data_IF_482331765996
#
_entry.id   IF_482331765996
#
_cell.length_a   1.000
_cell.length_b   1.000
_cell.length_c   1.000
_cell.angle_alpha   90.00
_cell.angle_beta   90.00
_cell.angle_gamma   90.00
#
_symmetry.space_group_name_H-M   'P 1'
#
loop_
_entity.id
_entity.type
_entity.pdbx_description
1 polymer ?
#
# COMPACT_ATOMS: atom_id res chain seq x y z
N UNK A 1 -5.60 7.71 -23.16
CA UNK A 1 -6.50 8.71 -21.99
C UNK A 1 -5.34 8.97 -20.89
N UNK A 2 -5.24 9.94 -20.23
CA UNK A 2 -4.24 10.15 -18.90
C UNK A 2 -5.21 9.56 -17.75
N UNK A 3 -4.76 8.61 -17.08
CA UNK A 3 -5.62 8.26 -16.15
C UNK A 3 -4.26 9.13 -14.67
N UNK A 4 -5.17 9.32 -14.16
CA UNK A 4 -4.38 10.52 -12.65
C UNK A 4 -4.85 9.11 -11.61
N UNK A 5 -3.28 8.93 -10.72
CA UNK A 5 -3.90 8.43 -9.37
C UNK A 5 -2.67 9.14 -8.42
N UNK A 6 -3.58 8.80 -7.39
CA UNK A 6 -3.00 9.18 -5.82
C UNK A 6 -1.48 8.12 -5.63
N UNK A 7 -0.53 8.49 -5.35
CA UNK A 7 0.32 7.76 -4.58
C UNK A 7 1.15 8.12 -3.34
N UNK A 8 0.59 7.17 -2.96
CA UNK A 8 1.11 7.23 -1.48
C UNK A 8 2.45 6.17 -1.04
N UNK A 9 3.77 7.08 -0.50
CA UNK A 9 4.82 6.38 -0.17
C UNK A 9 4.76 6.46 1.33
N UNK A 10 5.00 5.34 2.12
CA UNK A 10 4.99 4.89 3.23
C UNK A 10 6.32 3.90 3.46
N UNK A 11 7.73 5.17 3.50
CA UNK A 11 9.01 4.05 3.84
C UNK A 11 9.03 3.34 4.91
N UNK A 12 8.45 3.68 5.83
CA UNK A 12 8.70 3.04 7.26
C UNK A 12 7.56 1.57 6.88
N UNK A 13 6.84 1.22 6.29
CA UNK A 13 5.97 0.30 5.92
C UNK A 13 6.13 -1.21 5.92
N UNK A 14 6.29 -1.97 7.01
CA UNK A 14 6.45 -3.38 7.51
C UNK A 14 6.40 -4.18 6.26
N UNK A 15 5.47 -4.11 5.12
CA UNK A 15 5.19 -4.93 3.84
C UNK A 15 5.50 -3.48 3.11
N UNK A 16 6.23 -5.00 1.76
CA UNK A 16 6.37 -3.92 0.44
C UNK A 16 5.39 -3.90 -0.42
N UNK A 17 4.21 -3.92 -0.14
CA UNK A 17 2.95 -3.57 -0.97
C UNK A 17 2.03 -2.21 0.14
N UNK A 18 3.10 -2.18 0.98
CA UNK A 18 2.22 -0.76 1.98
C UNK A 18 3.00 0.32 1.25
N UNK A 19 4.35 0.10 1.19
CA UNK A 19 5.32 0.60 0.81
C UNK A 19 5.17 2.09 -0.43
N UNK A 20 4.70 1.64 -1.04
CA UNK A 20 4.02 1.94 -2.05
C UNK A 20 2.55 1.90 -2.14
N UNK A 21 1.33 2.58 -2.34
CA UNK A 21 -0.12 2.53 -2.55
C UNK A 21 -0.50 3.31 -3.82
N UNK A 22 -0.81 2.95 -4.98
CA UNK A 22 -1.39 3.88 -5.55
C UNK A 22 -3.18 3.55 -5.92
N UNK A 23 -3.48 4.97 -5.75
CA UNK A 23 -5.20 4.91 -5.52
C UNK A 23 -5.86 5.88 -6.37
N UNK A 24 -7.12 5.12 -7.40
CA UNK A 24 -7.45 6.23 -8.11
C UNK A 24 -8.36 7.46 -7.10
N UNK A 25 -8.12 8.21 -7.53
CA UNK A 25 -8.67 10.03 -6.85
C UNK A 25 -10.29 9.96 -6.51
N UNK A 26 -11.05 9.63 -7.44
CA UNK A 26 -12.35 9.22 -7.13
C UNK A 26 -13.36 8.25 -6.56
N UNK A 27 -12.63 6.56 -6.44
CA UNK A 27 -13.02 5.85 -6.28
C UNK A 27 -12.18 5.13 -4.86
N UNK A 28 -11.29 5.72 -4.81
CA UNK A 28 -9.98 5.71 -3.63
C UNK A 28 -9.76 3.77 -3.80
N UNK A 29 -10.05 3.07 -4.99
CA UNK A 29 -9.96 1.70 -5.19
C UNK A 29 -7.89 1.64 -5.91
N UNK A 30 -7.57 0.52 -5.42
CA UNK A 30 -6.47 0.02 -5.97
C UNK A 30 -6.27 -0.19 -7.47
N UNK A 31 -6.06 0.25 -8.24
CA UNK A 31 -5.90 0.43 -9.44
C UNK A 31 -5.36 -1.45 -9.97
N UNK A 32 -6.30 -1.86 -10.38
CA UNK A 32 -5.55 -3.03 -10.82
C UNK A 32 -4.48 -3.19 -12.06
N UNK A 33 -3.03 -3.29 -12.12
CA UNK A 33 -2.44 -2.92 -12.98
C UNK A 33 -2.80 -4.04 -13.68
N UNK A 34 -2.25 -5.68 -13.28
CA UNK A 34 -2.39 -6.38 -14.28
C UNK A 34 -3.72 -6.77 -15.11
N UNK A 35 -4.81 -6.30 -14.62
CA UNK A 35 -5.82 -6.24 -15.70
C UNK A 35 -5.88 -4.99 -16.84
N UNK A 36 -5.12 -3.83 -16.30
CA UNK A 36 -4.86 -3.19 -17.69
C UNK A 36 -3.72 -3.79 -18.88
N UNK A 37 -2.55 -4.24 -18.13
CA UNK A 37 -1.54 -4.66 -19.12
C UNK A 37 -2.30 -6.19 -19.59
N UNK A 38 -3.16 -6.83 -18.97
CA UNK A 38 -3.89 -7.86 -19.91
C UNK A 38 -4.52 -7.67 -20.54
N UNK A 39 -5.49 -6.63 -20.77
CA UNK A 39 -6.73 -5.61 -21.73
C UNK A 39 -5.57 -5.41 -22.79
N UNK A 40 -4.25 -4.43 -22.66
CA UNK A 40 -3.48 -4.05 -23.41
C UNK A 40 -2.95 -5.13 -24.18
N UNK A 41 -2.61 -6.08 -23.78
CA UNK A 41 -1.76 -7.05 -24.72
C UNK A 41 -2.99 -8.19 -25.30
N UNK A 42 -4.23 -8.25 -25.34
CA UNK A 42 -5.02 -8.98 -25.76
C UNK A 42 -5.16 -9.91 -25.00
N UNK A 43 -6.53 -9.98 -24.00
CA UNK A 43 -6.36 -11.33 -23.15
C UNK A 43 -6.30 -13.34 -23.74
N UNK A 44 -5.51 -13.29 -24.74
CA UNK A 44 -5.18 -14.71 -25.45
C UNK A 44 -4.03 -15.14 -24.38
N UNK A 45 -4.32 -16.64 -24.08
CA UNK A 45 -3.61 -17.45 -23.61
C UNK A 45 -2.06 -17.49 -23.82
N UNK A 46 -0.75 -16.80 -23.13
CA UNK A 46 0.17 -17.32 -23.72
C UNK A 46 1.37 -16.62 -22.94
N UNK A 47 2.66 -16.52 -23.47
CA UNK A 47 3.62 -15.77 -22.63
C UNK A 47 3.96 -14.89 -23.59
N UNK A 48 4.05 -13.83 -23.60
CA UNK A 48 4.59 -12.45 -24.01
C UNK A 48 5.51 -11.75 -23.92
N UNK A 49 6.41 -11.43 -24.40
CA UNK A 49 7.57 -10.55 -24.14
C UNK A 49 6.63 -8.81 -24.20
N UNK A 50 6.89 -8.14 -22.91
CA UNK A 50 6.19 -7.00 -23.09
C UNK A 50 7.07 -5.95 -23.10
N UNK A 51 7.33 -4.61 -23.51
CA UNK A 51 7.71 -3.51 -22.98
C UNK A 51 7.22 -2.38 -22.36
N UNK A 52 7.29 -2.33 -20.81
CA UNK A 52 6.50 -1.61 -20.02
C UNK A 52 7.05 0.11 -20.04
N UNK A 53 6.59 1.41 -20.11
CA UNK A 53 7.79 2.53 -20.36
C UNK A 53 6.51 2.92 -19.06
N UNK A 54 7.27 3.29 -17.61
CA UNK A 54 6.31 3.65 -16.90
C UNK A 54 6.70 5.14 -16.93
N UNK A 55 6.03 6.53 -16.91
CA UNK A 55 6.59 7.77 -16.39
C UNK A 55 5.73 8.48 -15.39
N UNK A 56 6.53 8.76 -14.65
CA UNK A 56 5.61 9.61 -13.30
C UNK A 56 5.66 11.43 -13.12
N UNK A 57 4.48 12.27 -13.31
CA UNK A 57 4.87 13.37 -13.05
C UNK A 57 3.88 13.89 -12.12
N UNK A 58 4.89 14.33 -10.84
CA UNK A 58 4.46 14.82 -9.88
C UNK A 58 3.29 16.19 -10.20
N UNK A 59 2.08 16.10 -9.99
CA UNK A 59 1.27 17.00 -10.09
C UNK A 59 1.04 17.50 -8.93
N UNK A 60 1.02 17.20 -7.92
CA UNK A 60 0.73 17.67 -6.46
C UNK A 60 1.40 17.37 -5.54
N UNK A 61 2.19 17.52 -4.41
CA UNK A 61 2.83 17.03 -3.43
C UNK A 61 2.26 17.40 -2.00
N UNK A 62 1.71 16.63 -1.09
CA UNK A 62 0.37 17.03 0.08
C UNK A 62 1.66 16.49 1.39
N UNK A 63 1.97 17.27 2.10
CA UNK A 63 2.51 17.02 3.34
C UNK A 63 1.32 15.55 3.70
N UNK A 64 2.12 14.34 4.10
CA UNK A 64 1.92 13.40 4.72
C UNK A 64 0.80 13.84 6.43
N UNK A 65 -0.72 13.67 6.55
CA UNK A 65 -1.45 14.33 7.31
C UNK A 65 -1.14 13.03 9.02
N UNK A 66 -0.83 14.00 9.53
CA UNK A 66 -0.64 13.09 10.84
C UNK A 66 -1.56 12.01 11.37
N UNK A 67 -2.43 11.85 10.98
CA UNK A 67 -3.58 10.86 11.09
C UNK A 67 -3.44 9.09 11.48
N UNK A 68 -1.73 8.70 10.84
CA UNK A 68 -1.88 7.47 10.52
C UNK A 68 -0.80 7.12 12.14
N UNK A 69 -0.88 7.65 12.79
CA UNK A 69 0.11 7.38 14.12
C UNK A 69 -1.45 7.73 15.55
N UNK A 70 -2.02 6.66 15.38
CA UNK A 70 -3.25 6.22 16.44
C UNK A 70 -2.37 4.93 16.93
N UNK A 71 -0.98 4.94 18.22
CA UNK A 71 -0.59 4.39 19.12
C UNK A 71 -1.40 4.51 19.79
N UNK A 72 -2.61 3.16 19.71
CA UNK A 72 -3.17 2.99 21.05
C UNK A 72 -2.00 2.87 21.83
N UNK A 73 -1.92 3.43 22.86
CA UNK A 73 -0.96 3.27 23.92
C UNK A 73 -1.70 1.76 24.88
N UNK A 74 -0.66 0.70 24.61
CA UNK A 74 -1.14 -0.36 25.05
C UNK A 74 -0.33 0.03 26.97
N UNK A 75 -1.53 -0.21 27.59
CA UNK A 75 -1.47 -0.01 28.95
C UNK A 75 -0.72 -1.42 29.59
N UNK A 76 0.96 -1.23 29.66
CA UNK A 76 1.69 -2.01 30.51
C UNK A 76 0.86 -2.29 31.79
N UNK A 77 -0.19 -3.49 31.50
CA UNK A 77 -0.51 -3.91 32.87
C UNK A 77 0.45 -4.42 33.42
N UNK A 78 1.42 -4.12 34.29
CA UNK A 78 2.30 -4.42 35.18
C UNK A 78 1.94 -5.90 36.31
N UNK A 79 1.65 -7.03 35.36
CA UNK A 79 1.12 -7.83 36.50
C UNK A 79 2.53 -8.36 37.12
N UNK A 80 2.41 -8.36 38.61
CA UNK A 80 3.58 -9.05 39.50
C UNK A 80 3.38 -10.92 39.38
N UNK A 81 4.20 -10.96 39.01
CA UNK A 81 4.41 -12.76 38.30
C UNK A 81 4.08 -13.06 40.29
N UNK A 82 3.34 -13.74 40.76
CA UNK A 82 3.48 -14.87 42.00
C UNK A 82 3.40 -16.31 41.23
N UNK A 83 4.89 -16.17 41.28
CA UNK A 83 5.10 -18.05 41.18
C UNK A 83 5.45 -18.36 42.30
N UNK A 84 5.06 -19.68 43.03
CA UNK A 84 4.99 -20.60 44.41
C UNK A 84 3.81 -20.81 45.22
N UNK A 85 3.33 -21.85 45.25
CA UNK A 85 4.14 -23.31 45.34
C UNK A 85 3.14 -24.47 45.12
N UNK A 86 2.92 -26.10 44.75
CA UNK A 86 2.53 -26.93 45.15
C UNK A 86 3.51 -27.47 46.21
N UNK A 87 2.61 -27.86 46.99
CA UNK A 87 3.02 -29.18 48.19
C UNK A 87 1.67 -29.62 49.06
#
# INVERSE_FOLDING_TARGET
>A
MMKHYILSLNPTAKHEWDRCILRDPLTAKRPDIAKLISEAVGAETGNYLVSVNIEVTVLEQASPSPAEQLSLPFAEVNQPSQLREAA
#
